data_IF_783427358904
#
_entry.id   IF_783427358904
#
_cell.length_a   1.000
_cell.length_b   1.000
_cell.length_c   1.000
_cell.angle_alpha   90.00
_cell.angle_beta   90.00
_cell.angle_gamma   90.00
#
_symmetry.space_group_name_H-M   'P 1'
#
loop_
_entity.id
_entity.type
_entity.pdbx_description
1 polymer ?
#
# COMPACT_ATOMS: atom_id res chain seq x y z
N UNK A 1 3.73 4.50 -16.13
CA UNK A 1 4.33 3.08 -15.48
C UNK A 1 5.58 3.82 -14.91
N UNK A 2 5.45 4.25 -12.98
CA UNK A 2 6.53 5.12 -12.62
C UNK A 2 6.12 4.15 -11.22
N UNK A 3 6.64 3.20 -11.12
CA UNK A 3 7.03 2.08 -10.53
C UNK A 3 7.79 2.67 -9.35
N UNK A 4 7.88 3.61 -8.18
CA UNK A 4 8.29 3.82 -7.25
C UNK A 4 8.96 2.88 -6.73
N UNK A 5 10.60 2.15 -6.95
CA UNK A 5 11.10 1.21 -6.51
C UNK A 5 10.58 1.15 -4.88
N UNK A 6 9.84 0.48 -4.31
CA UNK A 6 9.89 0.48 -2.80
C UNK A 6 11.33 0.26 -2.23
N UNK A 7 12.56 0.07 -3.06
CA UNK A 7 13.72 -0.53 -2.70
C UNK A 7 14.29 1.06 -2.19
N UNK A 8 13.75 2.20 -2.49
CA UNK A 8 14.71 3.45 -2.68
C UNK A 8 14.06 4.52 -1.68
N UNK A 9 12.93 4.08 -1.33
CA UNK A 9 11.80 4.82 -0.55
C UNK A 9 12.45 5.16 1.59
N UNK A 10 12.58 6.11 1.56
CA UNK A 10 13.10 5.81 3.43
C UNK A 10 11.74 5.55 4.54
N UNK A 11 12.18 4.87 5.70
CA UNK A 11 11.20 4.72 6.22
C UNK A 11 9.97 5.52 6.75
N UNK A 12 10.22 6.93 6.54
CA UNK A 12 9.45 7.69 6.56
C UNK A 12 8.58 7.45 5.44
N UNK A 13 9.16 7.54 4.33
CA UNK A 13 7.85 7.80 2.72
C UNK A 13 6.98 6.27 3.12
N UNK A 14 7.98 5.35 3.08
CA UNK A 14 7.46 4.03 3.14
C UNK A 14 5.87 3.86 4.15
N UNK A 15 6.10 4.87 5.41
CA UNK A 15 5.07 5.16 6.38
C UNK A 15 3.74 6.30 4.99
N UNK A 16 4.11 7.03 5.05
CA UNK A 16 3.04 7.79 4.29
C UNK A 16 2.77 6.91 3.00
N UNK A 17 3.00 6.03 2.03
CA UNK A 17 2.42 5.42 1.15
C UNK A 17 1.69 4.44 1.34
N UNK A 18 1.78 3.87 2.93
CA UNK A 18 1.56 2.67 3.68
C UNK A 18 0.05 3.41 4.14
N UNK A 19 -0.35 5.19 4.65
CA UNK A 19 -1.13 5.35 5.08
C UNK A 19 -1.96 6.18 3.26
N UNK A 20 -1.71 6.49 2.60
CA UNK A 20 -2.22 6.45 1.51
C UNK A 20 -2.63 5.28 0.62
N UNK A 21 -2.09 4.15 0.39
CA UNK A 21 -3.04 3.15 0.54
C UNK A 21 -4.27 2.62 1.27
N UNK A 22 -4.10 2.85 2.62
CA UNK A 22 -4.72 2.39 3.23
C UNK A 22 -6.25 3.23 2.88
N UNK A 23 -5.99 4.63 2.73
CA UNK A 23 -7.52 5.74 2.64
C UNK A 23 -7.82 5.07 1.30
N UNK A 24 -6.81 4.67 0.48
CA UNK A 24 -7.40 4.16 -1.18
C UNK A 24 -8.36 2.72 -0.32
N UNK A 25 -7.74 1.57 0.27
CA UNK A 25 -8.23 0.67 1.01
C UNK A 25 -9.94 1.13 1.45
N UNK A 26 -9.99 1.52 2.10
CA UNK A 26 -11.26 2.50 2.54
C UNK A 26 -12.28 3.00 1.68
N UNK A 27 -11.31 3.59 0.89
CA UNK A 27 -12.48 4.43 -0.52
C UNK A 27 -13.08 3.13 -0.93
N UNK A 28 -12.54 1.90 -1.20
CA UNK A 28 -12.60 0.67 -2.16
C UNK A 28 -13.85 0.21 -1.26
N UNK A 29 -13.45 0.11 -0.15
CA UNK A 29 -14.30 -0.84 0.77
C UNK A 29 -15.73 0.01 0.63
N UNK A 30 -15.50 1.11 0.90
CA UNK A 30 -17.19 2.12 0.73
C UNK A 30 -17.72 2.03 -0.46
N UNK A 31 -16.82 1.95 -2.15
CA UNK A 31 -17.62 1.48 -3.06
C UNK A 31 -18.30 0.37 -3.00
N UNK A 32 -17.44 -0.45 -2.50
CA UNK A 32 -17.75 -1.72 -2.50
C UNK A 32 -19.17 -2.06 -1.55
N UNK A 33 -18.95 -1.26 -0.71
CA UNK A 33 -20.74 -1.10 0.14
C UNK A 33 -21.89 -0.37 -0.49
N UNK A 34 -21.28 0.30 -1.50
CA UNK A 34 -22.55 1.24 -2.25
C UNK A 34 -23.07 0.60 -3.37
N UNK A 35 -22.55 -0.50 -3.34
CA UNK A 35 -22.69 -1.04 -4.97
C UNK A 35 -21.75 -0.95 -5.86
N UNK A 36 -21.60 0.45 -5.66
CA UNK A 36 -20.50 1.07 -7.01
C UNK A 36 -19.23 0.68 -7.39
N UNK A 37 -18.48 -0.40 -7.31
CA UNK A 37 -17.19 -0.81 -7.28
C UNK A 37 -17.23 -1.34 -8.47
N UNK A 38 -16.03 -0.21 -9.00
CA UNK A 38 -16.13 0.36 -10.59
C UNK A 38 -15.00 -1.05 -10.93
N UNK A 39 -13.80 -0.98 -9.87
CA UNK A 39 -12.97 -1.84 -10.28
C UNK A 39 -12.66 -3.18 -9.18
N UNK A 40 -13.00 -4.07 -9.21
CA UNK A 40 -12.34 -4.89 -8.17
C UNK A 40 -11.45 -5.39 -8.45
N UNK A 41 -10.52 -5.57 -9.20
CA UNK A 41 -9.13 -6.04 -9.43
C UNK A 41 -8.23 -4.92 -8.62
N UNK A 42 -8.58 -3.38 -8.72
CA UNK A 42 -7.71 -2.39 -8.12
C UNK A 42 -7.36 -2.93 -6.20
N UNK A 43 -8.86 -3.23 -5.77
CA UNK A 43 -8.91 -3.97 -4.61
C UNK A 43 -7.52 -5.63 -3.79
N UNK A 44 -7.32 -6.04 -5.09
CA UNK A 44 -6.51 -7.45 -5.00
C UNK A 44 -4.67 -6.48 -4.65
N UNK A 45 -4.84 -5.71 -5.54
CA UNK A 45 -3.77 -4.94 -5.96
C UNK A 45 -3.29 -4.03 -4.93
N UNK A 46 -4.28 -2.91 -4.12
CA UNK A 46 -3.68 -2.34 -3.04
C UNK A 46 -3.28 -3.46 -2.12
N UNK A 47 -4.37 -4.66 -1.47
CA UNK A 47 -3.60 -5.05 -0.79
C UNK A 47 -2.37 -6.01 -0.78
N UNK A 48 -1.87 -6.23 -1.88
CA UNK A 48 -0.69 -6.53 -2.69
C UNK A 48 0.44 -5.76 -1.71
N UNK A 49 0.35 -4.62 -2.34
CA UNK A 49 0.75 -3.38 -2.11
C UNK A 49 1.56 -2.99 -0.30
N UNK A 50 -0.08 -2.99 0.10
CA UNK A 50 0.19 -2.63 1.13
C UNK A 50 1.58 -3.86 2.08
N UNK A 51 1.39 -5.28 1.87
CA UNK A 51 2.06 -6.08 1.97
C UNK A 51 3.26 -6.08 1.79
N UNK A 52 3.88 -5.54 0.43
CA UNK A 52 4.98 -5.47 -0.15
C UNK A 52 5.83 -4.06 1.33
N UNK A 53 5.16 -2.97 1.16
CA UNK A 53 5.45 -2.33 2.17
C UNK A 53 6.07 -2.13 3.05
N UNK A 54 4.82 -3.11 4.06
CA UNK A 54 4.95 -3.61 5.55
C UNK A 54 6.42 -4.40 5.38
N UNK A 55 6.70 -5.26 4.36
CA UNK A 55 7.81 -6.47 4.10
C UNK A 55 9.10 -5.77 4.09
N UNK A 56 9.14 -4.51 3.32
CA UNK A 56 9.62 -3.39 3.63
C UNK A 56 10.57 -2.86 4.64
N UNK A 57 9.52 -2.50 5.50
CA UNK A 57 9.20 -1.92 6.52
C UNK A 57 10.41 -3.01 7.75
N UNK A 58 9.70 -4.30 7.99
CA UNK A 58 10.51 -5.37 8.48
C UNK A 58 12.21 -5.28 7.91
N UNK A 59 12.12 -5.71 6.47
CA UNK A 59 13.61 -5.49 6.61
C UNK A 59 14.30 -4.35 6.84
N UNK A 60 14.26 -3.45 6.69
CA UNK A 60 14.49 -1.81 6.87
C UNK A 60 14.79 -1.75 8.80
N UNK A 61 14.23 -2.54 9.54
CA UNK A 61 14.17 -2.68 10.81
C UNK A 61 15.49 -3.40 11.22
N UNK A 62 15.56 -4.68 10.51
CA UNK A 62 16.39 -5.96 10.50
C UNK A 62 17.33 -5.45 10.72
N UNK A 63 18.27 -4.57 9.31
CA UNK A 63 19.48 -4.28 8.83
C UNK A 63 19.89 -3.04 9.64
N UNK A 64 19.46 -2.35 10.56
CA UNK A 64 19.92 -1.76 11.71
C UNK A 64 20.30 -2.61 12.76
N UNK A 65 21.97 -2.78 12.75
CA UNK A 65 22.62 -3.48 14.18
C UNK A 65 22.62 -2.87 15.59
#
# INVERSE_FOLDING_TARGET
MVEKKVSELNASELKTELLELRKEQFNLRMQRSTGQLANPSRFKAVRRQIARIKTRMVEVNRTVP
#
